data_IF_316799989316
#
_entry.id   IF_316799989316
#
_cell.length_a   1.000
_cell.length_b   1.000
_cell.length_c   1.000
_cell.angle_alpha   90.00
_cell.angle_beta   90.00
_cell.angle_gamma   90.00
#
_symmetry.space_group_name_H-M   'P 1'
#
loop_
_entity.id
_entity.type
_entity.pdbx_description
1 polymer ?
#
# COMPACT_ATOMS: atom_id res chain seq x y z
N UNK A 1 -25.29 -12.98 11.28
CA UNK A 1 -24.81 -12.01 10.05
C UNK A 1 -24.07 -11.89 9.70
N UNK A 2 -24.22 -12.36 8.01
CA UNK A 2 -23.14 -12.79 7.07
C UNK A 2 -22.72 -11.26 6.83
N UNK A 3 -21.59 -11.06 7.20
CA UNK A 3 -20.71 -9.76 6.43
C UNK A 3 -20.66 -10.02 4.71
N UNK A 4 -21.14 -9.45 4.00
CA UNK A 4 -20.90 -9.08 2.63
C UNK A 4 -19.50 -9.00 2.40
N UNK A 5 -18.58 -10.38 2.52
CA UNK A 5 -17.26 -9.90 1.62
C UNK A 5 -17.28 -9.00 0.42
N UNK A 6 -16.84 -7.92 0.89
CA UNK A 6 -16.21 -6.66 -0.52
C UNK A 6 -15.30 -7.12 -0.89
N UNK A 7 -15.55 -8.03 -1.72
CA UNK A 7 -15.02 -8.41 -3.04
C UNK A 7 -14.18 -6.82 -3.58
N UNK A 8 -12.71 -6.67 -3.50
CA UNK A 8 -12.45 -5.06 -4.10
C UNK A 8 -12.58 -5.31 -5.36
N UNK A 9 -13.98 -5.20 -5.45
CA UNK A 9 -14.32 -5.05 -7.24
C UNK A 9 -13.46 -3.49 -7.91
N UNK A 10 -12.16 -3.86 -7.65
CA UNK A 10 -11.26 -3.21 -8.78
C UNK A 10 -11.77 -2.99 -10.03
N UNK A 11 -12.20 -1.83 -9.86
CA UNK A 11 -13.44 -1.15 -10.81
C UNK A 11 -12.27 -0.89 -11.99
N UNK A 12 -12.28 -1.43 -12.88
CA UNK A 12 -11.74 -1.10 -14.48
C UNK A 12 -11.20 0.57 -14.10
N UNK A 13 -12.02 1.45 -14.16
CA UNK A 13 -12.27 2.72 -13.75
C UNK A 13 -10.85 3.29 -12.52
N UNK A 14 -9.45 2.31 -11.71
CA UNK A 14 -8.75 2.14 -11.28
C UNK A 14 -7.67 2.77 -12.02
N UNK A 15 -8.07 2.20 -12.63
CA UNK A 15 -6.47 2.31 -14.22
C UNK A 15 -6.58 3.17 -14.57
N UNK A 16 -7.99 4.18 -14.94
CA UNK A 16 -7.36 5.56 -15.14
C UNK A 16 -7.52 6.46 -14.36
N UNK A 17 -6.59 6.22 -13.25
CA UNK A 17 -6.32 6.61 -12.03
C UNK A 17 -4.99 7.26 -11.67
N UNK A 18 -4.32 8.30 -11.95
CA UNK A 18 -2.91 8.70 -12.32
C UNK A 18 -2.19 8.41 -10.95
N UNK A 19 -2.82 8.55 -9.66
CA UNK A 19 -2.55 8.33 -8.28
C UNK A 19 -2.49 6.33 -7.95
N UNK A 20 -3.18 5.82 -8.69
CA UNK A 20 -2.54 3.93 -9.12
C UNK A 20 -1.65 3.58 -9.92
N UNK A 21 -1.37 4.39 -10.70
CA UNK A 21 0.22 4.43 -11.65
C UNK A 21 1.20 4.72 -10.55
N UNK A 22 0.82 5.68 -9.82
CA UNK A 22 2.14 6.23 -9.23
C UNK A 22 2.36 5.31 -7.89
N UNK A 23 1.33 4.94 -7.08
CA UNK A 23 1.42 3.87 -6.30
C UNK A 23 1.74 2.99 -6.79
N UNK A 24 1.85 2.02 -8.05
CA UNK A 24 2.04 0.76 -8.02
C UNK A 24 3.43 1.32 -8.66
N UNK A 25 3.94 2.23 -9.10
CA UNK A 25 5.48 2.58 -9.50
C UNK A 25 6.11 2.67 -8.44
N UNK A 26 5.36 3.41 -7.17
CA UNK A 26 5.97 3.53 -5.74
C UNK A 26 6.29 1.81 -5.38
N UNK A 27 4.80 1.27 -5.52
CA UNK A 27 5.60 0.07 -4.91
C UNK A 27 5.90 -0.85 -5.65
N UNK A 28 6.57 -0.68 -6.50
CA UNK A 28 7.70 -1.21 -7.56
C UNK A 28 8.64 -0.89 -7.43
N UNK A 29 9.34 0.39 -7.17
CA UNK A 29 10.88 0.78 -6.82
C UNK A 29 11.21 0.71 -5.55
N UNK A 30 10.28 0.86 -4.33
CA UNK A 30 10.51 1.20 -3.14
C UNK A 30 9.73 0.37 -2.35
N UNK A 31 9.07 -0.35 -2.55
CA UNK A 31 7.78 -1.33 -1.77
C UNK A 31 8.49 -2.45 -1.38
N UNK A 32 7.52 -3.35 -1.00
CA UNK A 32 7.42 -5.20 -1.15
C UNK A 32 6.10 -5.65 -0.92
N UNK A 33 6.19 -6.87 -1.73
CA UNK A 33 4.89 -7.23 -1.19
C UNK A 33 4.84 -8.93 -0.20
N UNK A 34 4.14 -8.85 0.57
CA UNK A 34 4.25 -10.70 1.22
C UNK A 34 2.75 -10.55 1.15
N UNK A 35 3.13 -11.88 0.31
CA UNK A 35 2.27 -13.14 -0.39
C UNK A 35 1.05 -13.20 0.90
N UNK A 36 1.31 -13.67 1.83
CA UNK A 36 0.24 -13.49 3.40
C UNK A 36 -0.38 -12.73 4.12
N UNK A 37 0.50 -11.18 3.91
CA UNK A 37 -0.03 -10.11 4.62
C UNK A 37 -0.82 -9.25 4.11
N UNK A 38 0.23 -8.56 3.07
CA UNK A 38 -0.37 -7.36 2.44
C UNK A 38 1.15 -6.68 1.58
N UNK A 39 0.93 -5.61 1.31
CA UNK A 39 1.74 -4.38 0.50
C UNK A 39 2.80 -3.56 1.64
N UNK A 40 3.99 -3.40 1.40
CA UNK A 40 4.54 -2.26 2.04
C UNK A 40 5.30 -1.34 1.34
N UNK A 41 5.32 0.13 1.82
CA UNK A 41 5.88 1.13 1.23
C UNK A 41 6.94 1.40 1.98
N UNK A 42 8.10 1.66 1.55
CA UNK A 42 9.28 2.15 2.48
C UNK A 42 9.70 3.46 1.72
N UNK A 43 10.21 4.63 2.87
CA UNK A 43 10.64 5.60 2.50
C UNK A 43 11.63 6.48 3.76
N UNK A 44 13.03 7.20 3.65
CA UNK A 44 13.29 7.65 4.63
C UNK A 44 12.16 9.42 4.70
N UNK A 45 11.62 9.60 3.62
CA UNK A 45 10.74 10.93 3.75
C UNK A 45 8.98 10.54 4.14
N UNK A 46 9.01 11.35 5.02
CA UNK A 46 7.51 11.30 5.88
C UNK A 46 6.39 11.85 4.99
N UNK A 47 6.89 12.75 3.99
CA UNK A 47 5.71 13.27 2.86
C UNK A 47 4.91 11.97 2.20
N UNK A 48 5.97 11.57 1.45
CA UNK A 48 5.95 10.54 0.77
C UNK A 48 4.91 9.12 1.47
N UNK A 49 5.18 8.91 2.47
CA UNK A 49 4.67 7.66 2.65
C UNK A 49 3.07 8.45 3.62
N UNK A 50 3.11 9.52 3.68
CA UNK A 50 1.25 9.87 3.85
C UNK A 50 0.69 10.19 2.50
N UNK A 51 1.40 11.02 2.03
CA UNK A 51 0.89 10.47 0.05
C UNK A 51 0.00 8.81 -0.55
N UNK A 52 1.25 8.38 -0.42
CA UNK A 52 0.84 6.96 -0.11
C UNK A 52 0.07 6.23 0.67
N UNK A 53 -0.06 6.41 2.25
CA UNK A 53 -1.28 6.07 2.85
C UNK A 53 -2.93 7.01 2.55
N UNK A 54 -2.80 7.91 1.92
CA UNK A 54 -3.98 8.79 1.69
C UNK A 54 -4.31 8.35 0.07
N UNK A 55 -3.61 7.81 -0.76
CA UNK A 55 -3.69 7.60 -1.83
C UNK A 55 -4.41 5.60 -1.41
N UNK A 56 -3.69 5.07 -0.77
CA UNK A 56 -4.03 3.49 -0.46
C UNK A 56 -5.60 4.15 0.01
N UNK A 57 -5.79 4.66 0.29
CA UNK A 57 -7.17 4.68 1.68
C UNK A 57 -8.04 5.53 0.46
N UNK A 58 -7.41 6.13 -0.46
CA UNK A 58 -8.79 6.75 -1.34
C UNK A 58 -8.86 5.71 -2.66
N UNK A 59 -7.95 5.18 -3.11
CA UNK A 59 -7.93 4.07 -4.11
C UNK A 59 -9.19 2.49 -3.89
N UNK A 60 -8.90 2.07 -2.34
CA UNK A 60 -8.94 0.95 -2.02
C UNK A 60 -9.64 1.04 -0.43
N UNK A 61 -9.57 2.02 0.11
CA UNK A 61 -10.35 2.54 1.03
C UNK A 61 -9.73 1.28 2.45
N UNK A 62 -8.47 1.29 2.34
CA UNK A 62 -7.61 0.31 3.29
C UNK A 62 -7.10 1.87 3.93
N UNK A 63 -6.68 0.90 5.28
CA UNK A 63 -5.82 2.22 6.10
C UNK A 63 -4.85 1.54 6.61
N UNK A 64 -3.49 2.23 6.37
CA UNK A 64 -2.08 1.56 6.93
C UNK A 64 -1.77 1.98 8.31
N UNK A 65 -0.65 1.34 8.35
CA UNK A 65 0.32 1.67 10.13
C UNK A 65 1.54 1.99 9.67
N UNK A 66 1.95 2.60 9.89
CA UNK A 66 3.43 3.22 9.43
C UNK A 66 4.01 3.20 11.09
N UNK A 67 5.32 2.55 10.25
CA UNK A 67 6.23 1.59 11.30
C UNK A 67 7.83 2.87 11.23
N UNK A 68 8.55 3.04 12.17
CA UNK A 68 9.51 3.55 12.43
C UNK A 68 11.06 2.35 12.64
N UNK A 69 11.60 2.00 11.60
CA UNK A 69 12.57 1.02 11.67
C UNK A 69 13.65 1.79 11.77
N UNK A 70 14.46 1.50 13.01
CA UNK A 70 15.74 1.94 13.35
C UNK A 70 16.84 1.19 13.28
N UNK A 71 17.99 1.60 12.45
CA UNK A 71 19.03 0.91 11.57
C UNK A 71 20.07 1.83 11.86
N UNK A 72 20.89 1.57 13.02
CA UNK A 72 22.25 2.02 13.32
C UNK A 72 23.38 1.62 12.18
N UNK A 73 24.20 2.30 11.39
CA UNK A 73 24.48 3.59 11.28
C UNK A 73 23.52 4.94 10.42
N UNK A 74 22.05 3.84 9.76
CA UNK A 74 21.82 4.50 8.51
C UNK A 74 20.48 5.47 9.64
N UNK A 75 20.17 6.43 8.55
CA UNK A 75 18.83 6.85 8.63
C UNK A 75 18.11 6.43 8.95
N UNK A 76 16.76 6.68 10.00
CA UNK A 76 15.71 6.27 10.34
C UNK A 76 14.93 6.26 8.83
N UNK A 77 14.42 4.50 8.56
CA UNK A 77 13.45 3.99 7.67
C UNK A 77 11.71 4.42 8.01
N UNK A 78 11.07 4.81 7.20
CA UNK A 78 9.66 4.83 7.40
C UNK A 78 8.93 3.50 6.53
N UNK A 79 8.08 2.77 7.47
CA UNK A 79 7.46 1.81 6.57
C UNK A 79 6.23 2.19 6.85
N UNK A 80 4.99 2.23 5.66
CA UNK A 80 3.99 1.74 5.82
C UNK A 80 3.41 0.78 5.35
N UNK A 81 2.60 0.12 5.92
CA UNK A 81 2.14 -0.91 5.82
C UNK A 81 1.06 -1.56 5.67
N UNK A 82 0.45 -1.92 4.52
CA UNK A 82 -1.21 -2.10 3.97
C UNK A 82 -1.37 -3.33 4.43
N UNK A 83 -2.43 -3.92 5.43
CA UNK A 83 -2.66 -5.24 5.55
C UNK A 83 -4.15 -5.74 4.50
N UNK A 84 -3.49 -6.33 3.41
CA UNK A 84 -4.87 -6.61 2.69
C UNK A 84 -4.10 -7.35 1.81
N UNK A 85 -4.77 -9.16 1.90
CA UNK A 85 -4.55 -10.52 1.29
C UNK A 85 -5.49 -10.11 0.00
N UNK A 86 -6.47 -9.27 -0.10
CA UNK A 86 -7.28 -9.14 -1.35
C UNK A 86 -6.42 -8.14 -2.00
N UNK A 87 -5.61 -7.32 -2.04
CA UNK A 87 -5.35 -6.32 -2.91
C UNK A 87 -3.65 -7.30 -3.11
N UNK A 88 -3.26 -8.14 -2.32
CA UNK A 88 -1.63 -9.04 -3.08
C UNK A 88 -2.32 -10.24 -3.91
N UNK A 89 -3.36 -10.55 -3.73
CA UNK A 89 -4.11 -11.40 -5.11
C UNK A 89 -4.23 -10.47 -6.04
N UNK A 90 -5.09 -9.49 -5.92
CA UNK A 90 -5.06 -8.62 -7.20
C UNK A 90 -3.99 -8.30 -7.92
N UNK A 91 -2.70 -8.18 -7.11
CA UNK A 91 -1.33 -7.82 -8.21
C UNK A 91 -1.15 -8.74 -8.48
N UNK A 92 -1.66 -10.14 -8.19
CA UNK A 92 -0.71 -11.19 -8.70
C UNK A 92 -1.47 -12.05 -10.00
N UNK A 93 -2.75 -12.12 -9.69
CA UNK A 93 -3.60 -12.66 -10.43
C UNK A 93 -4.73 -13.30 -9.73
#
# INVERSE_FOLDING_TARGET
>A
MHGKKKSLAVVEKILENPGFWWLLGYLQGDGSVDDRNGVWFHSTDQELIVAARQLVNALFGLDGAVYEERRPPWKTKLRLVVYSRSLVKWLYG
#
